data_IF_029237299032
#
_entry.id   IF_029237299032
#
_cell.length_a   1.000
_cell.length_b   1.000
_cell.length_c   1.000
_cell.angle_alpha   90.00
_cell.angle_beta   90.00
_cell.angle_gamma   90.00
#
_symmetry.space_group_name_H-M   'P 1'
#
loop_
_entity.id
_entity.type
_entity.pdbx_description
1 polymer ?
#
# COMPACT_ATOMS: atom_id res chain seq x y z
N UNK A 1 -2.79 6.37 19.40
CA UNK A 1 -1.93 5.24 20.10
C UNK A 1 -0.62 5.64 19.02
N UNK A 2 -0.10 6.10 18.12
CA UNK A 2 1.25 6.63 16.79
C UNK A 2 1.40 7.76 17.60
N UNK A 3 1.08 8.27 17.60
CA UNK A 3 0.65 10.15 18.52
C UNK A 3 1.47 10.24 20.02
N UNK A 4 0.50 8.85 20.52
CA UNK A 4 1.29 8.87 22.42
C UNK A 4 3.04 8.34 21.74
N UNK A 5 2.90 7.29 21.18
CA UNK A 5 4.26 6.62 21.13
C UNK A 5 5.02 7.36 20.88
N UNK A 6 5.04 8.51 19.57
CA UNK A 6 6.02 9.55 18.87
C UNK A 6 6.02 10.87 19.93
N UNK A 7 5.28 10.91 20.71
CA UNK A 7 5.49 11.92 21.97
C UNK A 7 5.84 11.13 22.92
N UNK A 8 6.28 10.27 23.30
CA UNK A 8 7.18 9.22 24.49
C UNK A 8 8.52 8.45 23.78
N UNK A 9 8.56 8.38 22.96
CA UNK A 9 10.14 7.80 22.68
C UNK A 9 10.58 8.49 21.42
N UNK A 10 10.08 9.62 20.75
CA UNK A 10 10.16 10.46 19.78
C UNK A 10 10.00 9.94 18.65
N UNK A 11 10.47 10.43 17.41
CA UNK A 11 10.37 9.76 15.68
C UNK A 11 11.69 9.73 15.15
N UNK A 12 12.08 8.80 14.52
CA UNK A 12 12.96 8.45 13.81
C UNK A 12 13.41 9.27 12.40
N UNK A 13 14.22 9.62 12.42
CA UNK A 13 14.35 10.82 11.13
C UNK A 13 14.76 9.84 10.19
N UNK A 14 14.34 10.15 8.73
CA UNK A 14 14.44 8.88 7.53
C UNK A 14 15.68 8.41 7.35
N UNK A 15 16.55 9.32 7.62
CA UNK A 15 18.34 9.11 7.40
C UNK A 15 18.68 7.76 8.34
N UNK A 16 18.28 7.73 9.65
CA UNK A 16 18.46 6.46 10.82
C UNK A 16 17.29 5.59 10.13
N UNK A 17 16.27 5.56 9.89
CA UNK A 17 15.49 4.61 9.35
C UNK A 17 16.18 3.93 8.10
N UNK A 18 16.46 4.60 7.43
CA UNK A 18 17.19 4.34 5.91
C UNK A 18 18.25 2.94 6.48
N UNK A 19 19.42 3.44 7.54
CA UNK A 19 20.51 2.66 7.66
C UNK A 19 20.31 1.48 8.70
N UNK A 20 18.86 1.65 9.60
CA UNK A 20 18.37 0.38 9.96
C UNK A 20 18.05 -0.69 8.50
N UNK A 21 16.84 -0.12 8.02
CA UNK A 21 16.52 -0.80 6.94
C UNK A 21 18.15 -1.54 5.83
N UNK A 22 18.95 -0.68 5.44
CA UNK A 22 20.24 -1.16 5.16
C UNK A 22 20.98 -2.62 5.84
N UNK A 23 20.69 -2.39 7.36
CA UNK A 23 21.32 -3.08 8.01
C UNK A 23 20.35 -4.67 8.15
N UNK A 24 18.93 -4.64 8.09
CA UNK A 24 18.47 -5.63 7.96
C UNK A 24 18.39 -6.40 6.85
N UNK A 25 18.44 -5.75 5.59
CA UNK A 25 18.36 -6.03 4.53
C UNK A 25 19.42 -7.03 3.96
N UNK A 26 20.92 -6.17 4.78
CA UNK A 26 22.04 -6.40 4.20
C UNK A 26 22.34 -8.28 5.18
N UNK A 27 21.69 -8.37 6.14
CA UNK A 27 21.96 -9.46 7.04
C UNK A 27 20.82 -10.64 6.32
N UNK A 28 19.71 -9.90 6.19
CA UNK A 28 18.64 -11.51 5.60
C UNK A 28 18.55 -11.52 4.10
N UNK A 29 19.46 -10.71 3.33
CA UNK A 29 19.34 -10.84 1.79
C UNK A 29 20.71 -10.24 1.07
N UNK A 30 21.58 -9.78 1.96
CA UNK A 30 22.86 -10.08 1.39
C UNK A 30 23.36 -11.14 1.41
N UNK A 31 25.22 -10.91 0.81
CA UNK A 31 26.09 -12.07 0.90
C UNK A 31 26.06 -12.70 -0.39
N UNK A 32 26.96 -13.47 -1.19
CA UNK A 32 27.26 -14.29 -1.92
C UNK A 32 26.02 -16.03 -1.57
N UNK A 33 24.85 -15.83 -1.06
CA UNK A 33 24.31 -16.97 -0.53
C UNK A 33 23.56 -16.34 0.72
N UNK A 34 22.67 -15.54 -0.10
CA UNK A 34 21.44 -15.13 1.69
C UNK A 34 20.81 -16.50 1.73
N UNK A 35 20.10 -16.56 3.04
CA UNK A 35 19.27 -17.25 3.30
C UNK A 35 18.10 -16.72 3.23
N UNK A 36 17.50 -15.80 2.82
CA UNK A 36 16.43 -14.76 2.50
C UNK A 36 16.51 -14.46 1.50
N UNK A 37 15.10 -14.00 0.13
CA UNK A 37 15.03 -13.06 -0.51
C UNK A 37 13.77 -11.89 -0.07
N UNK A 38 13.67 -10.93 -0.71
CA UNK A 38 12.94 -9.89 -0.79
C UNK A 38 11.86 -10.11 -1.96
N UNK A 39 10.42 -10.41 -1.17
CA UNK A 39 9.47 -10.41 -1.80
C UNK A 39 8.70 -9.54 -1.97
N UNK A 40 8.36 -8.39 -1.40
CA UNK A 40 7.88 -6.89 -1.22
C UNK A 40 9.34 -6.19 -0.97
N UNK A 41 8.83 -5.38 -0.65
CA UNK A 41 10.08 -3.94 -0.63
C UNK A 41 10.31 -3.86 1.27
N UNK A 42 9.51 -4.72 1.76
CA UNK A 42 9.54 -5.18 3.38
C UNK A 42 9.59 -6.06 3.77
N UNK A 43 9.02 -7.39 3.04
CA UNK A 43 8.64 -9.02 3.12
C UNK A 43 10.05 -9.84 2.53
N UNK A 44 10.27 -10.44 3.47
CA UNK A 44 11.36 -11.23 3.26
C UNK A 44 11.19 -12.80 3.35
N UNK A 45 11.38 -14.23 2.16
CA UNK A 45 10.76 -15.45 2.24
C UNK A 45 11.77 -16.16 2.02
N UNK A 46 12.15 -17.44 3.25
CA UNK A 46 13.21 -18.41 3.14
C UNK A 46 13.80 -18.76 1.65
N UNK A 47 14.57 -18.59 1.03
CA UNK A 47 14.70 -19.29 -0.46
C UNK A 47 14.41 -21.10 -0.61
N UNK A 48 14.75 -21.71 0.68
CA UNK A 48 14.51 -22.85 0.46
C UNK A 48 13.21 -23.54 0.89
N UNK A 49 12.30 -22.70 1.07
CA UNK A 49 10.63 -22.14 0.76
C UNK A 49 9.44 -21.97 -0.55
N UNK A 50 10.74 -21.78 -1.29
CA UNK A 50 10.23 -20.96 -2.68
C UNK A 50 9.86 -21.86 -3.52
N UNK A 51 10.30 -22.68 -3.82
CA UNK A 51 9.73 -24.19 -4.37
C UNK A 51 8.42 -24.60 -4.70
N UNK A 52 7.89 -24.88 -2.61
CA UNK A 52 6.33 -24.81 -2.61
C UNK A 52 5.49 -24.07 -2.94
N UNK A 53 5.98 -22.69 -2.35
CA UNK A 53 5.31 -21.17 -2.62
C UNK A 53 4.50 -20.54 -3.63
N UNK A 54 5.59 -21.09 -4.75
CA UNK A 54 5.21 -20.60 -6.19
C UNK A 54 3.71 -20.28 -6.41
N UNK A 55 2.86 -21.62 -5.99
CA UNK A 55 1.44 -21.65 -6.69
C UNK A 55 0.62 -20.91 -5.18
N UNK A 56 0.87 -20.72 -4.05
CA UNK A 56 0.41 -20.04 -3.13
C UNK A 56 0.29 -19.14 -2.64
N UNK A 57 -0.38 -17.84 -2.58
CA UNK A 57 -1.10 -17.19 -1.68
C UNK A 57 -0.10 -16.22 -0.78
N UNK A 58 1.12 -15.95 -0.55
CA UNK A 58 1.71 -15.25 -0.60
C UNK A 58 1.98 -14.21 -1.05
N UNK A 59 0.85 -13.80 -1.80
CA UNK A 59 0.48 -11.99 -2.41
C UNK A 59 0.01 -11.96 -1.34
N UNK A 60 0.89 -10.85 -0.58
CA UNK A 60 0.55 -9.76 0.35
C UNK A 60 -0.88 -9.13 -0.10
N UNK A 61 -1.64 -9.22 0.58
CA UNK A 61 -3.26 -8.28 0.59
C UNK A 61 -3.10 -7.16 -0.39
N UNK A 62 -1.88 -6.51 -0.51
CA UNK A 62 -1.66 -5.53 -0.94
C UNK A 62 -0.37 -5.36 -2.06
N UNK A 63 -0.39 -6.79 -2.20
CA UNK A 63 0.48 -6.93 -3.81
C UNK A 63 -0.35 -6.50 -5.16
N UNK A 64 -1.95 -6.77 -5.24
CA UNK A 64 -2.75 -6.69 -5.65
C UNK A 64 -3.64 -5.38 -6.27
N UNK A 65 -2.63 -4.48 -6.42
CA UNK A 65 -2.45 -3.35 -6.09
C UNK A 65 -3.27 -2.53 -7.30
N UNK A 66 -3.22 -2.95 -8.48
CA UNK A 66 -4.39 -2.31 -9.47
C UNK A 66 -5.55 -2.81 -9.86
N UNK A 67 -5.92 -4.29 -9.18
CA UNK A 67 -6.93 -5.10 -9.28
C UNK A 67 -7.96 -4.60 -8.39
N UNK A 68 -9.26 -4.16 -9.29
CA UNK A 68 -10.42 -3.78 -8.43
C UNK A 68 -11.15 -5.11 -7.33
N UNK A 69 -11.24 -4.23 -6.09
CA UNK A 69 -11.92 -5.25 -5.36
C UNK A 69 -12.75 -4.77 -4.90
N UNK A 70 -13.87 -5.69 -4.16
CA UNK A 70 -15.08 -5.58 -3.01
C UNK A 70 -14.51 -5.55 -1.85
N UNK A 71 -15.10 -4.87 -1.29
CA UNK A 71 -14.36 -5.00 0.74
C UNK A 71 -16.43 -5.30 1.25
N UNK A 72 -16.01 -6.07 2.18
CA UNK A 72 -17.08 -6.97 3.20
C UNK A 72 -16.78 -6.15 4.19
N UNK A 73 -17.52 -5.67 4.96
CA UNK A 73 -17.47 -5.29 6.67
C UNK A 73 -17.70 -4.07 7.02
N UNK A 74 -18.12 -3.25 8.10
CA UNK A 74 -17.78 -1.94 8.51
C UNK A 74 -16.65 -1.29 8.09
N UNK A 75 -16.68 -0.04 7.80
CA UNK A 75 -15.40 0.34 7.33
C UNK A 75 -14.99 0.15 6.59
N UNK A 76 -14.79 -0.53 5.78
CA UNK A 76 -14.39 -1.70 4.78
C UNK A 76 -14.91 -0.63 2.84
N UNK A 77 -13.56 -0.65 2.32
CA UNK A 77 -13.08 0.16 1.14
C UNK A 77 -12.96 -0.42 0.22
N UNK A 78 -14.02 -0.41 -0.89
CA UNK A 78 -14.28 -1.18 -2.02
C UNK A 78 -14.09 -0.30 -2.93
N UNK A 79 -12.72 -0.71 -4.00
CA UNK A 79 -12.65 -0.42 -4.80
C UNK A 79 -12.80 -0.74 -6.33
N UNK A 80 -14.01 -0.41 -7.49
CA UNK A 80 -14.34 -1.02 -8.90
C UNK A 80 -14.80 0.29 -9.44
N UNK A 81 -14.68 -0.25 -11.07
CA UNK A 81 -14.97 1.22 -11.81
C UNK A 81 -14.36 2.39 -11.96
N UNK A 82 -13.25 2.43 -11.16
CA UNK A 82 -11.90 3.41 -10.71
C UNK A 82 -13.30 4.46 -9.82
N UNK A 83 -13.80 3.56 -9.07
CA UNK A 83 -14.82 4.23 -7.84
C UNK A 83 -14.42 3.86 -6.57
N UNK A 84 -13.79 4.51 -5.20
CA UNK A 84 -14.05 4.22 -4.33
C UNK A 84 -15.12 4.22 -3.05
N UNK A 85 -15.47 3.35 -2.97
CA UNK A 85 -16.77 3.43 -1.69
C UNK A 85 -16.62 2.92 -0.51
N UNK A 86 -17.23 3.66 0.28
CA UNK A 86 -16.87 3.09 1.57
C UNK A 86 -17.82 3.01 2.54
N UNK A 87 -18.10 2.01 3.24
CA UNK A 87 -19.19 1.42 4.27
C UNK A 87 -18.89 1.78 5.52
N UNK A 88 -20.10 2.19 5.91
CA UNK A 88 -20.73 2.64 6.87
C UNK A 88 -19.34 2.45 8.64
N UNK A 89 -18.96 2.93 9.02
CA UNK A 89 -18.39 2.59 10.13
C UNK A 89 -19.05 2.24 11.68
N UNK A 90 -20.54 2.95 11.49
CA UNK A 90 -21.49 2.66 12.42
C UNK A 90 -21.84 1.11 12.11
N UNK A 91 -21.63 0.00 13.39
CA UNK A 91 -21.98 -1.45 13.18
C UNK A 91 -23.81 -1.82 13.14
N UNK A 92 -24.09 -0.86 13.76
CA UNK A 92 -25.96 -1.26 13.58
C UNK A 92 -26.38 -0.78 12.72
N UNK A 93 -26.06 0.48 11.67
CA UNK A 93 -26.46 1.18 10.74
C UNK A 93 -26.06 0.13 9.34
N UNK A 94 -24.68 -0.76 9.36
CA UNK A 94 -23.97 -1.90 8.63
C UNK A 94 -24.78 -2.89 8.95
N UNK A 95 -25.69 -3.55 9.79
CA UNK A 95 -26.32 -4.83 10.21
C UNK A 95 -27.86 -4.05 9.48
N UNK A 96 -28.23 -2.93 9.48
CA UNK A 96 -29.26 -2.94 9.41
C UNK A 96 -29.29 -2.89 7.85
N UNK A 97 -28.75 -2.27 7.28
CA UNK A 97 -28.37 -2.22 5.70
C UNK A 97 -28.29 -3.33 5.43
N UNK A 98 -27.55 -4.70 5.52
CA UNK A 98 -27.16 -6.16 5.50
C UNK A 98 -28.64 -6.58 5.73
N UNK A 99 -29.24 -6.44 6.31
CA UNK A 99 -30.50 -7.62 6.88
C UNK A 99 -31.58 -6.86 5.85
N UNK A 100 -31.30 -5.57 5.15
CA UNK A 100 -32.04 -5.34 4.25
C UNK A 100 -31.85 -5.84 2.87
N UNK A 101 -31.04 -6.36 2.57
CA UNK A 101 -30.55 -6.74 1.51
C UNK A 101 -29.37 -5.76 0.89
N UNK A 102 -29.36 -4.46 1.53
CA UNK A 102 -29.11 -3.07 0.92
C UNK A 102 -26.98 -3.53 1.18
N UNK A 103 -26.15 -2.33 0.21
CA UNK A 103 -24.94 -2.01 0.39
C UNK A 103 -25.03 -1.23 1.64
N UNK A 104 -24.31 -1.48 3.09
CA UNK A 104 -23.91 0.27 3.71
C UNK A 104 -23.48 1.04 3.32
N UNK A 105 -23.28 1.53 1.79
CA UNK A 105 -22.27 2.42 1.65
C UNK A 105 -22.50 4.07 2.00
N UNK A 106 -21.60 4.44 2.76
CA UNK A 106 -21.90 6.11 3.06
C UNK A 106 -21.20 6.57 2.41
N UNK A 107 -20.11 6.62 1.46
CA UNK A 107 -19.61 7.67 0.55
C UNK A 107 -18.84 6.86 -0.88
N UNK A 108 -18.91 7.97 -1.52
CA UNK A 108 -18.72 7.43 -3.02
C UNK A 108 -17.42 8.38 -3.08
N UNK A 109 -16.36 8.19 -4.43
CA UNK A 109 -15.50 9.19 -4.83
C UNK A 109 -15.25 8.39 -5.62
N UNK A 110 -15.29 9.03 -7.35
CA UNK A 110 -14.46 8.84 -8.06
C UNK A 110 -13.24 9.23 -8.39
N UNK A 111 -12.33 8.49 -8.70
CA UNK A 111 -10.76 8.63 -8.78
C UNK A 111 -10.50 9.16 -10.44
N UNK A 112 -9.77 10.23 -10.01
CA UNK A 112 -9.04 10.54 -11.57
C UNK A 112 -7.90 9.65 -11.96
N UNK A 113 -8.04 10.06 -13.55
CA UNK A 113 -6.81 8.56 -13.82
C UNK A 113 -5.44 8.49 -13.12
N UNK A 114 -4.84 10.63 -13.35
CA UNK A 114 -3.68 10.71 -12.76
C UNK A 114 -3.63 9.94 -11.61
N UNK A 115 -4.70 9.73 -10.60
CA UNK A 115 -4.33 9.23 -9.01
C UNK A 115 -4.35 7.91 -9.10
N UNK A 116 -5.28 7.22 -10.17
CA UNK A 116 -4.95 5.67 -10.73
C UNK A 116 -3.19 5.31 -10.87
N UNK A 117 -3.18 6.50 -11.96
CA UNK A 117 -1.42 6.00 -12.19
C UNK A 117 -0.84 6.38 -10.64
N UNK A 118 -0.60 7.09 -10.36
CA UNK A 118 0.01 7.46 -8.81
C UNK A 118 -0.35 6.37 -8.02
N UNK A 119 -1.57 5.87 -7.95
CA UNK A 119 -2.12 4.69 -7.14
C UNK A 119 -0.97 3.37 -7.37
N UNK A 120 -1.02 3.17 -8.98
CA UNK A 120 -0.45 2.00 -9.52
C UNK A 120 1.33 2.23 -9.31
N UNK A 121 1.59 3.62 -9.36
CA UNK A 121 3.09 3.96 -9.22
C UNK A 121 3.50 3.71 -8.12
N UNK A 122 2.66 3.80 -6.83
CA UNK A 122 3.01 3.59 -5.37
C UNK A 122 2.88 1.70 -5.11
N UNK A 123 2.34 1.59 -5.80
CA UNK A 123 2.08 -0.11 -5.41
C UNK A 123 2.61 -1.25 -5.98
N UNK A 124 2.84 -1.05 -6.87
CA UNK A 124 3.97 -1.67 -8.05
C UNK A 124 5.35 -1.87 -7.90
N UNK A 125 5.94 -0.80 -7.16
CA UNK A 125 7.25 -0.85 -6.64
C UNK A 125 7.22 -1.35 -5.33
N UNK A 126 5.80 -1.45 -4.63
CA UNK A 126 6.33 -2.34 -3.23
C UNK A 126 6.32 -3.75 -3.65
N UNK A 127 6.38 -4.48 -4.93
CA UNK A 127 6.35 -5.58 -5.53
C UNK A 127 7.62 -5.78 -6.55
N UNK A 128 8.46 -4.98 -5.91
CA UNK A 128 10.09 -4.67 -6.30
C UNK A 128 10.27 -4.30 -7.82
N UNK A 129 9.33 -4.08 -8.57
CA UNK A 129 9.40 -3.79 -9.90
C UNK A 129 7.92 -2.91 -10.38
N UNK A 130 8.52 -1.93 -11.54
CA UNK A 130 7.68 -1.39 -12.12
C UNK A 130 7.27 -2.11 -13.25
N UNK A 131 5.87 -2.48 -14.02
CA UNK A 131 5.74 -3.09 -15.21
C UNK A 131 5.40 -1.82 -15.88
N UNK A 132 6.15 -1.26 -17.11
CA UNK A 132 5.84 -0.05 -18.19
C UNK A 132 4.67 -0.62 -18.96
N UNK A 133 5.18 -1.80 -19.68
CA UNK A 133 4.10 -2.11 -20.47
C UNK A 133 2.62 -2.36 -19.83
N UNK A 134 2.74 -3.67 -19.23
CA UNK A 134 1.38 -2.71 -18.19
C UNK A 134 0.65 -1.82 -18.03
N UNK A 135 1.43 -0.89 -17.23
CA UNK A 135 0.90 0.57 -17.27
C UNK A 135 0.92 1.39 -18.57
N UNK A 136 1.71 0.83 -19.89
CA UNK A 136 0.94 1.34 -21.13
C UNK A 136 -0.40 0.99 -21.36
N UNK A 137 -0.49 -0.30 -21.08
CA UNK A 137 -1.94 -0.70 -21.90
C UNK A 137 -2.90 -0.62 -20.81
N UNK A 138 -2.63 -0.38 -19.55
CA UNK A 138 -4.30 0.11 -18.50
C UNK A 138 -4.30 1.67 -18.95
N UNK A 139 -3.18 2.38 -19.05
CA UNK A 139 -3.48 3.67 -19.03
C UNK A 139 -3.31 4.83 -20.69
N UNK A 140 -3.24 3.90 -21.16
CA UNK A 140 -2.85 4.19 -22.94
C UNK A 140 -1.86 5.39 -23.09
N UNK A 141 -0.63 5.91 -22.08
CA UNK A 141 0.49 6.08 -21.93
C UNK A 141 1.76 5.44 -21.29
N UNK A 142 2.80 5.89 -21.95
CA UNK A 142 3.97 5.71 -20.53
C UNK A 142 3.70 6.29 -19.50
N UNK A 143 4.86 5.68 -18.85
CA UNK A 143 4.82 5.97 -17.51
C UNK A 143 5.17 7.98 -17.38
N UNK A 144 6.19 7.80 -17.74
CA UNK A 144 6.98 8.64 -18.40
C UNK A 144 6.56 10.29 -18.74
N UNK A 145 5.24 9.53 -19.38
CA UNK A 145 3.96 10.63 -20.12
C UNK A 145 2.94 11.01 -19.06
N UNK A 146 2.84 9.83 -18.25
CA UNK A 146 1.56 10.26 -17.39
C UNK A 146 1.96 10.72 -15.91
N UNK A 147 3.19 10.86 -15.65
CA UNK A 147 3.81 10.49 -14.36
C UNK A 147 5.12 11.43 -14.21
N UNK A 148 5.47 12.48 -15.26
CA UNK A 148 7.09 13.02 -15.47
C UNK A 148 7.61 13.52 -14.04
N UNK A 149 7.15 13.74 -13.38
CA UNK A 149 7.91 14.36 -11.68
C UNK A 149 7.84 13.58 -10.96
N UNK A 150 7.25 12.58 -10.82
CA UNK A 150 7.41 11.54 -9.94
C UNK A 150 8.28 10.39 -11.00
N UNK A 151 8.07 10.51 -11.54
CA UNK A 151 9.37 9.72 -12.48
C UNK A 151 11.27 9.90 -12.30
N UNK A 152 10.83 11.17 -12.55
CA UNK A 152 11.60 11.89 -12.59
C UNK A 152 12.53 12.48 -11.12
N UNK A 153 11.48 12.73 -9.81
CA UNK A 153 11.60 12.50 -8.68
C UNK A 153 12.59 10.99 -8.32
N UNK A 154 11.94 9.71 -8.98
CA UNK A 154 12.45 8.33 -8.65
C UNK A 154 13.80 8.13 -9.36
N UNK A 155 13.97 8.49 -10.47
CA UNK A 155 15.39 8.63 -10.72
C UNK A 155 16.20 9.39 -10.05
N UNK A 156 16.07 10.25 -9.91
CA UNK A 156 17.42 11.33 -9.49
C UNK A 156 17.41 10.59 -7.70
N UNK A 157 16.88 10.22 -7.38
CA UNK A 157 16.72 9.60 -5.95
C UNK A 157 16.96 8.54 -5.54
N UNK A 158 17.50 7.80 -7.43
CA UNK A 158 18.82 6.59 -7.55
C UNK A 158 17.79 5.36 -6.92
N UNK A 159 16.54 5.21 -7.21
CA UNK A 159 15.28 4.37 -6.94
C UNK A 159 15.36 2.93 -7.46
N UNK A 160 16.03 3.25 -8.70
CA UNK A 160 16.22 2.33 -9.81
C UNK A 160 17.34 1.63 -10.02
N UNK A 161 17.36 0.43 -10.32
CA UNK A 161 18.74 -0.90 -10.82
C UNK A 161 18.46 -0.61 -11.85
N UNK A 162 17.56 -1.25 -12.72
CA UNK A 162 17.04 -1.10 -14.55
C UNK A 162 16.10 -0.26 -14.63
N UNK A 163 16.23 0.79 -15.28
CA UNK A 163 15.37 1.44 -15.93
C UNK A 163 14.88 1.72 -17.81
N UNK A 164 14.35 0.23 -18.16
CA UNK A 164 14.07 0.51 -19.83
C UNK A 164 12.96 0.49 -20.15
N UNK A 165 12.58 0.21 -21.12
CA UNK A 165 11.27 0.75 -21.66
C UNK A 165 9.83 -0.12 -21.56
N UNK A 166 10.41 -1.71 -20.77
CA UNK A 166 9.05 -2.41 -20.46
C UNK A 166 8.84 -2.24 -19.05
N UNK A 167 10.30 -2.50 -18.10
CA UNK A 167 9.72 -2.29 -17.14
C UNK A 167 11.39 -1.61 -15.98
N UNK A 168 11.10 -1.14 -14.97
CA UNK A 168 12.15 -1.10 -14.10
C UNK A 168 11.91 -1.55 -12.74
N UNK A 169 13.35 -2.09 -12.41
CA UNK A 169 13.67 -2.86 -10.68
C UNK A 169 14.46 -1.94 -9.56
N UNK A 170 13.95 -2.06 -8.58
CA UNK A 170 14.65 -1.13 -7.38
C UNK A 170 15.85 -1.88 -7.24
N UNK A 171 16.50 -0.84 -6.52
CA UNK A 171 17.73 -0.64 -5.76
C UNK A 171 17.34 -0.53 -4.27
N UNK A 172 18.15 -1.11 -2.98
CA UNK A 172 18.19 -1.09 -1.61
C UNK A 172 17.25 0.37 -1.46
N UNK A 173 17.51 1.31 -1.99
CA UNK A 173 17.25 2.84 -1.77
C UNK A 173 16.27 2.96 -2.52
N UNK A 174 15.81 2.56 -3.51
CA UNK A 174 14.17 2.10 -3.78
C UNK A 174 13.36 0.83 -3.56
N UNK A 175 13.55 0.20 -3.01
CA UNK A 175 12.86 -0.18 -2.02
C UNK A 175 12.69 0.38 -0.76
N UNK A 176 13.56 1.06 0.03
CA UNK A 176 12.85 2.27 1.37
C UNK A 176 12.07 2.87 0.71
N UNK A 177 12.28 3.18 -0.41
CA UNK A 177 11.37 4.88 -0.76
C UNK A 177 10.11 3.79 -0.76
N UNK A 178 9.96 2.95 -1.68
CA UNK A 178 8.83 1.93 -2.06
C UNK A 178 7.87 2.09 -0.32
N UNK A 179 8.89 1.67 0.71
CA UNK A 179 8.38 1.17 1.77
C UNK A 179 7.64 2.43 2.40
N UNK A 180 8.35 3.31 2.19
CA UNK A 180 8.04 4.95 2.96
C UNK A 180 6.28 5.78 2.08
N UNK A 181 6.52 5.41 1.10
CA UNK A 181 5.51 5.78 0.30
C UNK A 181 4.51 4.97 0.84
N UNK A 182 4.36 3.33 0.38
CA UNK A 182 3.00 2.76 1.06
C UNK A 182 2.90 2.93 2.69
N UNK A 183 3.97 3.42 3.38
CA UNK A 183 3.52 3.53 4.86
C UNK A 183 2.61 4.99 5.01
N UNK A 184 3.10 6.07 4.36
CA UNK A 184 1.96 7.11 4.53
C UNK A 184 0.99 6.89 3.88
N UNK A 185 1.21 6.56 2.51
CA UNK A 185 -0.47 5.60 2.14
C UNK A 185 -0.98 5.10 3.32
N UNK A 186 -0.96 4.13 4.30
CA UNK A 186 -1.65 3.13 5.17
C UNK A 186 -1.82 4.23 6.22
N UNK A 187 -0.98 5.14 6.65
CA UNK A 187 -0.95 6.44 7.91
C UNK A 187 -1.96 6.97 7.29
N UNK A 188 -2.20 7.50 6.30
CA UNK A 188 -3.04 8.64 5.65
C UNK A 188 -5.17 7.72 5.28
N UNK A 189 -5.02 6.14 5.27
CA UNK A 189 -5.84 5.68 5.52
C UNK A 189 -6.37 5.49 7.01
N UNK A 190 -5.33 5.11 7.61
CA UNK A 190 -5.98 5.23 9.36
C UNK A 190 -6.60 6.68 9.71
N UNK A 191 -5.96 7.72 9.18
CA UNK A 191 -6.29 8.62 9.72
C UNK A 191 -7.73 9.04 9.16
N UNK A 192 -7.94 8.59 8.17
CA UNK A 192 -9.78 8.45 7.65
C UNK A 192 -10.57 8.23 8.47
N UNK A 193 -10.24 6.73 8.93
CA UNK A 193 -10.51 5.47 9.43
C UNK A 193 -11.00 5.98 11.10
N UNK A 194 -9.73 6.99 11.31
CA UNK A 194 -9.78 7.47 13.08
C UNK A 194 -11.05 8.52 12.86
N UNK A 195 -10.51 9.75 11.70
CA UNK A 195 -11.73 10.98 11.21
C UNK A 195 -13.11 10.53 11.62
N UNK A 196 -13.43 9.26 10.61
CA UNK A 196 -14.93 8.92 10.28
C UNK A 196 -15.63 7.91 11.67
N UNK A 197 -14.69 7.39 12.73
CA UNK A 197 -14.56 6.69 13.89
C UNK A 197 -15.12 8.17 14.98
N UNK A 198 -14.45 9.10 14.92
CA UNK A 198 -14.60 9.96 16.08
C UNK A 198 -15.92 10.61 15.60
N UNK A 199 -16.54 10.60 14.63
CA UNK A 199 -17.46 11.46 13.97
C UNK A 199 -19.21 10.12 14.54
N UNK A 200 -18.71 9.32 14.81
CA UNK A 200 -19.91 8.38 15.04
C UNK A 200 -20.21 8.81 16.60
N UNK A 201 -21.70 8.58 17.22
CA UNK A 201 -22.10 8.79 18.31
C UNK A 201 -21.59 8.31 19.27
N UNK A 202 -21.33 8.68 20.50
CA UNK A 202 -20.50 8.22 21.64
C UNK A 202 -21.25 6.88 21.80
N UNK A 203 -22.49 6.32 21.90
CA UNK A 203 -22.88 5.26 22.23
C UNK A 203 -22.29 4.01 21.05
N UNK A 204 -22.14 4.19 20.30
CA UNK A 204 -21.27 3.48 18.75
C UNK A 204 -20.47 3.48 19.20
N UNK A 205 -19.08 4.13 19.22
CA UNK A 205 -18.15 4.73 20.06
C UNK A 205 -17.72 3.55 21.04
N UNK A 206 -18.45 3.69 22.26
CA UNK A 206 -18.42 3.04 23.44
C UNK A 206 -18.19 1.45 22.99
N UNK A 207 -19.45 0.87 22.31
CA UNK A 207 -19.53 -0.43 21.56
C UNK A 207 -18.21 -0.85 20.99
N UNK A 208 -17.12 -0.07 20.25
CA UNK A 208 -16.65 -0.15 19.26
C UNK A 208 -15.03 -0.70 19.97
N UNK A 209 -14.90 0.36 20.89
CA UNK A 209 -13.65 0.60 21.53
C UNK A 209 -13.59 0.76 22.88
N UNK A 210 -14.73 0.26 23.73
CA UNK A 210 -14.64 -0.09 24.76
C UNK A 210 -14.36 1.14 25.79
N UNK A 211 -14.70 1.74 26.15
CA UNK A 211 -14.93 3.24 26.93
C UNK A 211 -15.02 2.77 28.53
#
# INVERSE_FOLDING_TARGET
>A
TARKIASTLGTVGHDREYRYYRIIEGVLAGGEDPLFENRTSWTYARRDHVEHATQSLLIDEYSNAHEEYPAIGSGSVTHLNGNIYVNTFGLREYNDCIAQGRMSVMGKCKVGKRDLMRYRLMLQPHSLRLDKREFQRDFGCTVEAGLPAEMAFLRLAGAFATDDADEATLTPKGRYLATVMYRQFLSGMSNLRDQARNALPAQERALLFGD
#
